data_IF_973572598681
#
_entry.id   IF_973572598681
#
_cell.length_a   1.000
_cell.length_b   1.000
_cell.length_c   1.000
_cell.angle_alpha   90.00
_cell.angle_beta   90.00
_cell.angle_gamma   90.00
#
_symmetry.space_group_name_H-M   'P 1'
#
loop_
_entity.id
_entity.type
_entity.pdbx_description
1 polymer ?
#
# COMPACT_ATOMS: atom_id res chain seq x y z
N UNK A 1 34.76 -34.82 -9.84
CA UNK A 1 33.95 -35.17 -10.00
C UNK A 1 33.07 -35.39 -8.71
N UNK A 2 32.88 -36.30 -7.88
CA UNK A 2 32.03 -36.03 -6.36
C UNK A 2 32.34 -35.10 -5.78
N UNK A 3 33.31 -34.20 -5.21
CA UNK A 3 33.66 -33.24 -4.84
C UNK A 3 33.07 -31.98 -5.38
N UNK A 4 33.21 -32.00 -6.64
CA UNK A 4 33.07 -31.04 -7.54
C UNK A 4 31.43 -30.79 -7.43
N UNK A 5 31.09 -31.63 -7.60
CA UNK A 5 29.17 -31.98 -7.78
C UNK A 5 28.67 -31.66 -6.23
N UNK A 6 29.61 -31.80 -5.06
CA UNK A 6 29.41 -31.48 -4.14
C UNK A 6 29.45 -29.99 -3.86
N UNK A 7 30.20 -29.33 -4.23
CA UNK A 7 30.60 -27.60 -4.26
C UNK A 7 29.72 -27.29 -5.16
N UNK A 8 29.35 -27.58 -5.99
CA UNK A 8 28.13 -27.08 -7.11
C UNK A 8 27.15 -27.11 -6.40
N UNK A 9 26.72 -28.26 -5.86
CA UNK A 9 25.26 -28.37 -5.40
C UNK A 9 25.20 -27.53 -3.64
N UNK A 10 25.85 -26.95 -2.94
CA UNK A 10 26.71 -25.95 -1.96
C UNK A 10 26.25 -24.58 -2.46
N UNK A 11 27.06 -24.14 -3.74
CA UNK A 11 26.99 -23.02 -4.51
C UNK A 11 25.99 -22.66 -4.90
N UNK A 12 24.85 -23.60 -5.51
CA UNK A 12 23.80 -23.52 -6.00
C UNK A 12 22.85 -23.22 -4.69
N UNK A 13 22.91 -24.19 -3.49
CA UNK A 13 21.74 -23.73 -2.18
C UNK A 13 22.24 -22.54 -1.85
N UNK A 14 23.52 -22.17 -1.75
CA UNK A 14 23.64 -20.85 -1.34
C UNK A 14 23.62 -19.69 -1.87
N UNK A 15 23.07 -19.94 -3.45
CA UNK A 15 22.42 -18.84 -4.40
C UNK A 15 21.17 -18.80 -4.06
N UNK A 16 20.19 -19.61 -4.30
CA UNK A 16 18.53 -19.79 -3.63
C UNK A 16 18.62 -18.84 -2.38
N UNK A 17 19.15 -19.70 -1.07
CA UNK A 17 18.95 -19.13 -0.04
C UNK A 17 18.88 -17.69 -0.27
N UNK A 18 20.10 -16.94 -0.58
CA UNK A 18 20.20 -15.30 -0.95
C UNK A 18 19.21 -14.91 -1.56
N UNK A 19 18.81 -15.65 -2.94
CA UNK A 19 18.05 -15.21 -3.55
C UNK A 19 16.21 -14.83 -2.88
N UNK A 20 16.35 -16.02 -1.86
CA UNK A 20 14.91 -15.88 -0.96
C UNK A 20 14.89 -14.78 -0.26
N UNK A 21 15.98 -14.75 0.54
CA UNK A 21 16.68 -13.66 1.70
C UNK A 21 16.13 -12.79 1.02
N UNK A 22 16.99 -12.02 -0.04
CA UNK A 22 16.61 -10.81 -0.86
C UNK A 22 15.35 -10.74 -1.49
N UNK A 23 14.44 -11.65 -2.31
CA UNK A 23 12.99 -11.64 -1.87
C UNK A 23 12.05 -10.89 -1.23
N UNK A 24 12.16 -11.59 0.44
CA UNK A 24 11.85 -11.40 1.09
C UNK A 24 12.00 -9.90 1.35
N UNK A 25 12.84 -9.70 1.62
CA UNK A 25 13.27 -7.99 1.79
C UNK A 25 12.74 -7.26 0.98
N UNK A 26 13.13 -7.26 -0.21
CA UNK A 26 12.02 -6.63 -1.23
C UNK A 26 10.95 -6.46 -1.38
N UNK A 27 10.10 -7.66 -0.60
CA UNK A 27 8.56 -7.51 -0.05
C UNK A 27 8.46 -7.05 1.06
N UNK A 28 9.00 -7.17 2.17
CA UNK A 28 9.09 -6.22 3.50
C UNK A 28 9.26 -5.09 3.00
N UNK A 29 9.96 -4.28 2.32
CA UNK A 29 10.45 -2.80 2.28
C UNK A 29 9.68 -2.14 1.12
N UNK A 30 9.78 -2.83 -0.26
CA UNK A 30 9.14 -2.68 -1.05
C UNK A 30 8.26 -1.57 -1.59
N UNK A 31 7.12 -2.23 -0.56
CA UNK A 31 5.81 -0.82 -0.36
C UNK A 31 6.22 -0.13 0.02
N UNK A 32 7.23 0.45 1.12
CA UNK A 32 7.85 1.53 1.68
C UNK A 32 8.05 2.35 0.88
N UNK A 33 8.89 1.96 0.24
CA UNK A 33 10.36 2.48 -0.74
C UNK A 33 9.47 3.58 -1.51
N UNK A 34 8.77 3.78 -2.29
CA UNK A 34 8.33 4.79 -2.85
C UNK A 34 7.61 5.62 -1.78
N UNK A 35 7.45 5.59 -0.69
CA UNK A 35 7.65 7.08 0.42
C UNK A 35 8.36 7.29 0.81
N UNK A 36 9.78 6.90 0.56
CA UNK A 36 11.05 7.72 0.78
C UNK A 36 11.14 9.19 0.21
N UNK A 37 11.15 9.10 -0.74
CA UNK A 37 11.70 10.17 -1.66
C UNK A 37 10.67 11.11 -2.26
N UNK A 38 9.56 10.77 -1.59
CA UNK A 38 8.08 11.37 -1.31
C UNK A 38 8.19 11.92 -0.63
N UNK A 39 8.46 11.15 0.84
CA UNK A 39 8.74 12.27 1.87
C UNK A 39 10.14 13.33 2.15
N UNK A 40 10.86 12.81 1.61
CA UNK A 40 11.84 13.85 1.45
C UNK A 40 11.26 15.45 -0.16
N UNK A 41 10.54 14.90 -0.79
CA UNK A 41 10.48 15.91 -2.17
C UNK A 41 9.37 16.61 -1.18
N UNK A 42 8.16 16.28 0.41
CA UNK A 42 7.06 17.06 1.03
C UNK A 42 7.93 17.53 2.02
N UNK A 43 8.92 17.43 2.60
CA UNK A 43 9.86 17.64 3.56
C UNK A 43 10.60 19.36 2.81
N UNK A 44 11.30 18.84 1.55
CA UNK A 44 12.14 20.04 0.75
C UNK A 44 11.35 21.12 -0.02
N UNK A 45 9.76 20.98 -0.08
CA UNK A 45 8.96 21.90 -0.58
C UNK A 45 8.24 22.69 0.17
N UNK A 46 7.99 22.16 1.73
CA UNK A 46 7.35 22.51 2.50
C UNK A 46 6.07 22.68 1.86
N UNK A 47 5.31 21.72 1.30
CA UNK A 47 3.84 21.76 0.36
C UNK A 47 3.67 20.32 -0.06
N UNK A 48 2.07 20.06 1.13
CA UNK A 48 1.53 19.32 0.92
C UNK A 48 0.63 18.82 0.25
N UNK A 49 0.28 19.58 -0.82
CA UNK A 49 -1.08 19.73 -1.77
C UNK A 49 -0.84 18.91 -2.85
N UNK A 50 0.58 17.92 -3.14
CA UNK A 50 0.82 17.03 -4.21
C UNK A 50 0.48 15.55 -3.86
N UNK A 51 0.18 15.51 -2.47
CA UNK A 51 -0.01 14.19 -1.31
C UNK A 51 -1.39 14.31 -1.14
N UNK A 52 -1.69 12.91 -0.97
CA UNK A 52 -3.05 12.71 -0.51
C UNK A 52 -3.09 12.24 0.21
N UNK A 53 -3.18 12.47 2.36
CA UNK A 53 -3.08 11.98 3.35
C UNK A 53 -4.52 10.25 2.96
N UNK A 54 -5.36 10.36 2.52
CA UNK A 54 -6.23 9.60 2.44
C UNK A 54 -5.74 8.18 2.20
N UNK A 55 -4.64 8.40 1.44
CA UNK A 55 -3.72 7.06 0.86
C UNK A 55 -3.18 6.38 2.06
N UNK A 56 -2.77 7.39 3.33
CA UNK A 56 -2.25 6.56 4.29
C UNK A 56 -3.87 6.00 5.24
N UNK A 57 -5.23 6.45 5.26
CA UNK A 57 -5.64 5.79 5.87
C UNK A 57 -5.78 4.87 5.32
N UNK A 58 -6.42 4.47 3.91
CA UNK A 58 -6.82 3.04 3.31
C UNK A 58 -5.63 2.33 3.20
N UNK A 59 -3.89 2.45 3.65
CA UNK A 59 -2.74 2.04 4.17
C UNK A 59 -3.01 1.28 5.13
N UNK A 60 -3.03 2.59 6.37
CA UNK A 60 -3.31 2.19 7.91
C UNK A 60 -4.53 1.24 8.07
N UNK A 61 -5.86 1.24 7.51
CA UNK A 61 -6.79 0.29 7.57
C UNK A 61 -6.20 -1.22 7.17
N UNK A 62 -5.95 -1.53 6.14
CA UNK A 62 -5.79 -2.14 5.11
C UNK A 62 -4.64 -3.18 5.94
N UNK A 63 -3.35 -2.71 6.71
CA UNK A 63 -2.82 -3.22 7.44
C UNK A 63 -2.56 -3.74 8.56
N UNK A 64 -3.44 -2.75 9.19
CA UNK A 64 -4.10 -2.99 10.94
C UNK A 64 -5.06 -4.26 10.41
N UNK A 65 -5.80 -4.35 9.65
CA UNK A 65 -6.69 -5.44 9.03
C UNK A 65 -5.73 -6.98 8.66
N UNK A 66 -4.94 -6.53 8.28
CA UNK A 66 -4.21 -7.79 7.60
C UNK A 66 -3.57 -8.23 9.01
N UNK A 67 -3.21 -7.40 10.29
CA UNK A 67 -2.75 -8.15 11.55
C UNK A 67 -3.76 -9.00 12.17
N UNK A 68 -4.91 -8.62 11.90
CA UNK A 68 -5.93 -9.45 12.97
C UNK A 68 -6.20 -10.48 11.83
N UNK A 69 -6.29 -10.65 10.60
CA UNK A 69 -6.05 -11.62 9.86
C UNK A 69 -5.12 -12.38 10.12
N UNK A 70 -3.84 -12.16 10.18
CA UNK A 70 -2.85 -12.88 10.86
C UNK A 70 -3.24 -13.72 11.91
N UNK A 71 -3.52 -13.02 12.70
CA UNK A 71 -3.97 -13.98 13.87
C UNK A 71 -5.52 -15.02 14.02
N UNK A 72 -6.28 -14.77 12.57
CA UNK A 72 -7.37 -15.56 12.77
C UNK A 72 -6.16 -16.94 12.01
N UNK A 73 -5.83 -16.39 10.78
CA UNK A 73 -5.37 -17.31 9.76
C UNK A 73 -3.54 -17.11 9.50
N UNK A 74 -2.52 -17.93 10.09
CA UNK A 74 -1.45 -17.34 10.22
C UNK A 74 -0.86 -18.08 8.83
N UNK A 75 -0.61 -16.94 7.97
CA UNK A 75 0.83 -16.57 6.83
C UNK A 75 1.81 -16.59 7.30
N UNK A 76 2.58 -16.22 6.20
CA UNK A 76 4.60 -16.31 5.64
C UNK A 76 4.29 -14.62 6.99
N UNK A 77 5.74 -15.20 7.57
CA UNK A 77 6.10 -13.93 8.57
C UNK A 77 6.32 -12.73 7.75
N UNK A 78 6.40 -12.67 6.74
CA UNK A 78 7.16 -11.61 5.74
C UNK A 78 6.36 -10.63 5.23
N UNK A 79 5.06 -11.17 5.11
CA UNK A 79 3.66 -10.30 4.86
C UNK A 79 3.77 -9.56 6.21
N UNK A 80 3.55 -10.18 7.14
CA UNK A 80 3.20 -9.33 8.68
C UNK A 80 4.45 -8.07 9.10
N UNK A 81 5.77 -8.52 8.49
CA UNK A 81 7.17 -7.71 8.80
C UNK A 81 6.51 -6.24 7.71
N UNK A 82 5.91 -6.91 6.15
CA UNK A 82 5.55 -5.99 5.81
C UNK A 82 4.32 -4.91 6.13
N UNK A 83 3.63 -5.26 6.76
CA UNK A 83 2.34 -4.74 7.15
C UNK A 83 2.85 -3.61 8.28
N UNK A 84 3.43 -4.03 9.12
CA UNK A 84 4.48 -3.53 10.52
C UNK A 84 5.19 -2.01 9.65
N UNK A 85 6.02 -2.47 8.98
CA UNK A 85 6.59 -1.67 8.23
C UNK A 85 6.13 -0.57 7.60
N UNK A 86 4.58 -1.61 6.84
CA UNK A 86 3.76 0.07 5.77
C UNK A 86 2.99 0.82 7.02
N UNK A 87 2.81 0.55 8.14
CA UNK A 87 2.30 1.36 9.09
C UNK A 87 3.13 2.58 9.44
N UNK A 88 4.15 2.19 10.06
CA UNK A 88 5.29 3.25 10.28
C UNK A 88 5.32 3.98 9.26
N UNK A 89 6.03 3.63 8.31
CA UNK A 89 5.59 4.44 7.14
C UNK A 89 4.71 5.75 7.02
N UNK A 90 3.52 5.06 6.95
CA UNK A 90 1.83 5.65 6.75
C UNK A 90 2.30 6.65 7.81
N UNK A 91 2.23 6.05 9.00
CA UNK A 91 2.34 7.36 10.10
C UNK A 91 3.71 8.13 10.38
N UNK A 92 4.74 8.09 9.90
CA UNK A 92 5.40 9.14 9.52
C UNK A 92 5.01 10.08 8.36
N UNK A 93 4.82 9.40 7.33
CA UNK A 93 4.51 10.21 6.02
C UNK A 93 3.01 11.06 7.06
N UNK A 94 1.98 11.00 7.42
CA UNK A 94 1.09 11.63 8.14
C UNK A 94 1.51 12.33 8.88
N UNK A 95 2.23 12.23 9.64
CA UNK A 95 3.05 13.19 10.87
C UNK A 95 4.15 14.26 10.59
N UNK A 96 4.56 14.29 9.44
CA UNK A 96 5.11 14.97 8.17
C UNK A 96 4.21 16.15 7.86
N UNK A 97 3.03 15.46 6.94
CA UNK A 97 2.05 16.51 6.51
C UNK A 97 1.63 17.21 7.76
N UNK A 98 0.98 16.72 8.92
CA UNK A 98 0.68 17.61 9.86
C UNK A 98 1.44 18.70 9.92
N UNK A 99 2.55 18.03 10.39
CA UNK A 99 3.66 19.18 11.05
C UNK A 99 3.77 20.65 9.90
N UNK A 100 3.91 20.09 8.78
CA UNK A 100 3.86 21.25 7.69
C UNK A 100 2.43 22.28 7.30
N UNK A 101 1.41 21.09 7.43
CA UNK A 101 0.07 21.87 7.50
C UNK A 101 -0.03 23.26 8.82
N UNK A 102 0.45 22.15 10.27
CA UNK A 102 0.23 22.96 11.18
C UNK A 102 1.12 24.82 10.93
N UNK A 103 2.25 24.54 10.34
CA UNK A 103 3.83 25.22 10.09
C UNK A 103 3.09 26.13 9.20
N UNK A 104 2.48 26.07 8.29
CA UNK A 104 1.84 26.68 7.30
C UNK A 104 0.78 27.69 7.56
N UNK A 105 -0.15 27.45 7.92
CA UNK A 105 -1.54 27.36 9.06
C UNK A 105 -1.77 28.82 9.66
N UNK A 106 -1.89 29.40 9.00
CA UNK A 106 -2.18 31.20 9.85
C UNK A 106 -3.97 30.84 10.03
N UNK A 107 -3.70 30.38 11.40
CA UNK A 107 -5.83 30.30 12.22
C UNK A 107 -6.77 30.15 11.45
N UNK A 108 -7.12 29.63 11.22
CA UNK A 108 -8.94 29.68 10.90
C UNK A 108 -9.74 28.53 11.48
N UNK A 109 -9.73 27.72 11.55
CA UNK A 109 -10.45 25.95 11.79
C UNK A 109 -9.88 25.19 12.00
N UNK A 110 -9.45 24.65 13.43
CA UNK A 110 -9.11 23.58 13.98
C UNK A 110 -10.26 22.38 14.12
N UNK A 111 -10.09 21.25 13.11
CA UNK A 111 -10.82 19.89 13.10
C UNK A 111 -10.12 19.12 13.46
N UNK A 112 -11.20 18.38 14.76
CA UNK A 112 -11.01 17.63 15.89
C UNK A 112 -11.54 16.37 16.04
N UNK A 113 -10.90 15.03 16.27
CA UNK A 113 -11.59 13.74 15.69
C UNK A 113 -12.98 13.90 16.72
N UNK A 114 -13.30 14.49 17.89
CA UNK A 114 -14.52 14.51 18.77
C UNK A 114 -15.66 15.40 17.50
N UNK A 115 -15.28 16.40 16.68
CA UNK A 115 -16.31 16.60 15.81
C UNK A 115 -17.11 16.26 15.04
N UNK A 116 -17.35 14.62 15.08
CA UNK A 116 -18.01 13.76 14.61
C UNK A 116 -18.83 14.27 13.28
N UNK A 117 -18.23 15.35 12.35
CA UNK A 117 -18.86 15.65 10.95
C UNK A 117 -18.06 14.87 10.15
N UNK A 118 -18.88 13.96 9.18
CA UNK A 118 -18.30 12.68 8.57
C UNK A 118 -17.64 13.58 7.22
N UNK A 119 -18.38 15.04 6.98
CA UNK A 119 -17.71 15.98 5.62
C UNK A 119 -15.87 16.16 5.90
N UNK A 120 -15.68 16.29 7.37
CA UNK A 120 -13.62 15.99 7.44
C UNK A 120 -13.33 14.87 7.86
N UNK A 121 -13.90 13.79 7.66
CA UNK A 121 -13.07 12.67 7.86
C UNK A 121 -11.50 12.73 7.77
N UNK A 122 -11.05 12.33 8.52
CA UNK A 122 -9.60 11.79 7.82
C UNK A 122 -8.78 13.70 7.21
N UNK A 123 -9.54 14.62 7.95
CA UNK A 123 -8.36 16.09 7.56
C UNK A 123 -8.20 16.50 9.03
N UNK A 124 -7.76 16.11 10.23
CA UNK A 124 -7.71 16.51 11.13
C UNK A 124 -6.04 17.48 11.40
N UNK A 125 -5.96 18.30 12.36
CA UNK A 125 -5.56 19.31 12.04
C UNK A 125 -3.95 18.79 13.10
N UNK A 126 -4.50 17.57 13.87
CA UNK A 126 -3.49 17.33 15.02
C UNK A 126 -2.90 15.77 14.62
N UNK A 127 -1.48 15.50 14.85
CA UNK A 127 -1.07 14.08 14.48
C UNK A 127 -2.16 13.17 15.50
N UNK A 128 -2.31 13.26 16.91
CA UNK A 128 -2.58 12.49 18.02
C UNK A 128 -4.09 11.97 17.04
N UNK A 129 -5.08 12.78 16.75
CA UNK A 129 -6.84 12.29 16.52
C UNK A 129 -6.17 11.59 15.15
N UNK A 130 -5.39 11.19 14.78
CA UNK A 130 -5.01 10.11 13.57
C UNK A 130 -4.48 9.00 14.50
N UNK A 131 -4.06 8.91 15.12
CA UNK A 131 -3.26 7.77 16.27
C UNK A 131 -4.70 7.66 16.94
N UNK A 132 -5.41 8.16 17.79
CA UNK A 132 -6.72 8.10 18.43
C UNK A 132 -7.67 7.29 17.83
N UNK A 133 -7.59 7.74 16.11
CA UNK A 133 -8.66 6.96 15.34
C UNK A 133 -8.04 5.18 15.06
N UNK A 134 -6.61 5.26 14.57
CA UNK A 134 -6.22 4.01 14.63
C UNK A 134 -6.10 3.43 15.95
N UNK A 135 -6.08 3.96 17.03
CA UNK A 135 -5.80 3.20 17.78
C UNK A 135 -7.73 2.58 18.21
N UNK A 136 -8.44 3.36 17.99
CA UNK A 136 -9.79 3.20 18.44
C UNK A 136 -10.18 2.03 17.16
N UNK A 137 -9.69 2.27 15.96
CA UNK A 137 -10.10 1.08 15.06
C UNK A 137 -9.28 0.07 15.40
N UNK A 138 -7.93 -0.15 15.86
CA UNK A 138 -7.53 -1.48 16.35
C UNK A 138 -8.33 -1.89 17.60
N UNK A 139 -8.44 -1.54 18.29
CA UNK A 139 -9.53 -2.01 20.19
C UNK A 139 -10.78 -2.24 19.14
N UNK A 140 -11.70 -1.49 18.55
CA UNK A 140 -12.81 -2.15 17.60
C UNK A 140 -12.66 -3.73 16.65
N UNK A 141 -11.38 -3.54 15.73
CA UNK A 141 -11.03 -4.84 14.97
C UNK A 141 -10.26 -5.59 16.19
N UNK A 142 -9.70 -6.20 17.56
CA UNK A 142 -9.64 -6.57 18.25
C UNK A 142 -10.54 -7.08 18.87
N UNK A 143 -11.58 -6.26 19.22
CA UNK A 143 -13.23 -6.86 19.91
C UNK A 143 -13.69 -8.03 19.10
N UNK A 144 -13.75 -7.35 17.64
CA UNK A 144 -14.82 -7.94 16.72
C UNK A 144 -13.77 -9.87 16.53
N UNK A 145 -12.85 -9.29 16.30
CA UNK A 145 -11.69 -10.63 15.98
C UNK A 145 -11.71 -11.74 17.13
N UNK A 146 -12.12 -11.30 18.47
CA UNK A 146 -12.06 -12.05 19.51
C UNK A 146 -13.27 -12.52 19.53
N UNK A 147 -14.76 -12.07 19.15
CA UNK A 147 -16.13 -12.01 19.30
C UNK A 147 -16.14 -13.18 18.34
N UNK A 148 -15.16 -13.55 16.97
CA UNK A 148 -16.02 -13.97 15.68
C UNK A 148 -14.65 -14.96 15.17
N UNK A 149 -13.41 -14.95 15.96
CA UNK A 149 -12.24 -15.53 15.75
C UNK A 149 -12.36 -17.34 15.32
N UNK A 150 -13.44 -17.70 15.64
CA UNK A 150 -13.92 -19.26 15.50
C UNK A 150 -14.71 -19.35 13.91
N UNK A 151 -15.56 -18.18 13.54
CA UNK A 151 -16.15 -17.98 12.29
C UNK A 151 -15.03 -17.65 11.41
N UNK A 152 -15.15 -19.10 10.17
CA UNK A 152 -14.60 -18.96 8.83
C UNK A 152 -15.12 -18.09 7.85
N UNK A 153 -15.77 -18.05 7.97
CA UNK A 153 -16.34 -16.71 6.76
C UNK A 153 -15.74 -14.78 7.70
N UNK A 154 -16.00 -14.71 8.88
CA UNK A 154 -15.16 -13.97 9.28
C UNK A 154 -14.38 -13.57 9.23
N UNK A 155 -12.89 -14.49 9.39
CA UNK A 155 -11.52 -14.46 8.70
C UNK A 155 -11.55 -14.19 7.30
N UNK A 156 -11.91 -15.07 6.71
CA UNK A 156 -11.57 -14.82 5.49
C UNK A 156 -11.81 -13.52 5.15
N UNK A 157 -13.40 -13.09 5.44
CA UNK A 157 -14.01 -11.68 5.03
C UNK A 157 -12.92 -10.47 5.20
N UNK A 158 -12.46 -10.72 6.90
CA UNK A 158 -11.53 -9.77 7.14
C UNK A 158 -10.24 -9.80 6.44
N UNK A 159 -9.48 -10.71 5.81
CA UNK A 159 -8.36 -10.84 4.89
C UNK A 159 -9.01 -10.34 3.93
N UNK A 160 -10.17 -10.43 2.90
CA UNK A 160 -10.82 -10.28 2.29
C UNK A 160 -10.37 -8.23 2.09
N UNK A 161 -10.88 -8.29 2.79
CA UNK A 161 -11.57 -6.20 3.16
C UNK A 161 -10.00 -6.12 3.36
N UNK A 162 -8.99 -6.34 3.88
CA UNK A 162 -7.60 -5.85 4.47
C UNK A 162 -6.50 -5.81 2.59
N UNK A 163 -7.18 -7.30 2.28
CA UNK A 163 -6.30 -6.80 1.07
C UNK A 163 -7.08 -5.85 -0.36
N UNK A 164 -7.79 -5.78 -0.46
CA UNK A 164 -9.44 -4.54 -1.42
C UNK A 164 -8.67 -3.45 -0.68
N UNK A 165 -8.55 -3.22 0.41
CA UNK A 165 -8.29 -1.73 0.59
C UNK A 165 -6.69 -1.62 0.38
N UNK A 166 -5.85 -2.58 0.13
CA UNK A 166 -4.55 -2.01 -0.51
C UNK A 166 -4.97 -1.99 -2.08
N UNK A 167 -5.42 -3.14 -2.47
CA UNK A 167 -5.99 -2.68 -4.39
C UNK A 167 -6.53 -1.53 -4.35
N UNK A 168 -7.00 -0.95 -3.62
CA UNK A 168 -7.53 0.70 -3.97
C UNK A 168 -6.70 1.45 -4.15
N UNK A 169 -5.30 1.42 -4.18
CA UNK A 169 -4.14 2.36 -4.28
C UNK A 169 -4.62 3.14 -5.62
N UNK A 170 -4.81 1.70 -6.65
CA UNK A 170 -4.09 2.25 -8.13
C UNK A 170 -5.28 3.02 -8.66
N UNK A 171 -6.83 2.58 -8.20
CA UNK A 171 -8.23 2.93 -8.22
C UNK A 171 -8.28 4.37 -8.72
N UNK A 172 -7.65 5.18 -7.97
CA UNK A 172 -8.06 7.17 -8.11
C UNK A 172 -7.14 7.01 -9.27
N UNK A 173 -6.50 6.67 -9.40
CA UNK A 173 -5.58 7.25 -10.56
C UNK A 173 -6.04 6.64 -11.77
N UNK A 174 -6.63 5.47 -12.07
CA UNK A 174 -7.64 4.96 -13.50
C UNK A 174 -8.86 5.78 -13.35
N UNK A 175 -9.20 6.28 -12.08
CA UNK A 175 -10.54 7.31 -12.80
C UNK A 175 -10.16 8.82 -12.55
N UNK A 176 -9.24 8.96 -12.18
CA UNK A 176 -8.47 10.54 -12.62
C UNK A 176 -8.53 10.49 -14.16
N UNK A 177 -7.96 9.56 -14.30
CA UNK A 177 -7.59 9.51 -16.67
C UNK A 177 -8.54 9.48 -17.22
N UNK A 178 -9.65 8.68 -16.47
CA UNK A 178 -10.79 8.40 -16.85
C UNK A 178 -11.58 9.64 -17.26
N UNK A 179 -11.76 10.17 -16.23
CA UNK A 179 -12.66 11.29 -15.84
C UNK A 179 -11.75 12.73 -16.91
N UNK A 180 -10.84 13.19 -16.88
CA UNK A 180 -9.95 13.80 -17.66
C UNK A 180 -9.56 13.84 -19.11
N UNK A 181 -10.26 12.19 -19.30
CA UNK A 181 -10.00 12.28 -20.57
C UNK A 181 -8.07 12.43 -20.82
N UNK A 182 -7.09 12.17 -20.06
CA UNK A 182 -5.62 12.70 -20.30
C UNK A 182 -5.07 12.32 -19.36
N UNK A 183 -3.96 12.03 -19.57
CA UNK A 183 -2.73 10.99 -18.54
C UNK A 183 -1.98 12.14 -18.53
N UNK A 184 -2.02 13.36 -18.65
CA UNK A 184 -0.54 14.09 -18.29
C UNK A 184 -0.63 14.94 -17.16
N UNK A 185 0.75 14.70 -16.68
CA UNK A 185 1.37 14.82 -15.69
C UNK A 185 1.49 13.82 -14.94
N UNK A 186 1.54 12.43 -15.29
CA UNK A 186 1.76 11.10 -14.64
C UNK A 186 2.36 10.57 -15.24
N UNK A 187 3.37 9.87 -14.46
CA UNK A 187 4.89 9.31 -14.21
C UNK A 187 4.53 7.61 -14.80
N UNK A 188 4.81 7.92 -16.66
CA UNK A 188 4.39 6.15 -16.54
C UNK A 188 5.49 5.46 -16.36
N UNK A 189 6.88 6.06 -16.25
CA UNK A 189 8.03 5.14 -15.46
C UNK A 189 7.75 4.45 -14.24
N UNK A 190 6.70 5.56 -13.39
CA UNK A 190 6.28 5.04 -12.17
C UNK A 190 5.12 3.69 -12.36
N UNK A 191 4.18 3.83 -12.74
CA UNK A 191 3.11 2.81 -13.07
C UNK A 191 3.92 1.61 -13.52
N UNK A 192 5.09 1.62 -14.58
CA UNK A 192 5.35 0.71 -15.06
C UNK A 192 6.18 -0.48 -13.42
N UNK A 193 6.82 0.77 -12.59
CA UNK A 193 7.60 -0.03 -11.45
C UNK A 193 6.38 -0.56 -10.50
N UNK A 194 5.47 0.17 -10.44
CA UNK A 194 3.85 -0.68 -9.85
C UNK A 194 3.82 -1.62 -10.17
N UNK A 195 3.56 -2.06 -11.94
CA UNK A 195 3.05 -3.30 -11.69
C UNK A 195 3.98 -3.83 -12.38
N UNK A 196 5.28 -4.29 -12.54
CA UNK A 196 6.49 -5.08 -12.12
C UNK A 196 6.52 -5.67 -10.33
N UNK A 197 6.34 -4.44 -9.61
CA UNK A 197 5.99 -4.85 -8.30
C UNK A 197 4.95 -5.49 -7.54
N UNK A 198 3.79 -5.65 -8.50
CA UNK A 198 2.92 -6.16 -8.25
C UNK A 198 3.23 -7.71 -8.80
N UNK A 199 3.40 -7.88 -10.04
CA UNK A 199 3.76 -9.29 -10.92
C UNK A 199 4.61 -9.75 -9.59
N UNK A 200 5.71 -8.87 -9.19
CA UNK A 200 6.74 -9.75 -8.17
C UNK A 200 5.90 -10.46 -6.77
N UNK A 201 5.21 -9.69 -6.26
CA UNK A 201 4.19 -9.38 -5.15
C UNK A 201 3.52 -11.26 -5.30
N UNK A 202 2.79 -10.46 -6.27
CA UNK A 202 2.04 -11.82 -6.75
C UNK A 202 2.54 -13.54 -7.07
N UNK A 203 3.44 -13.07 -8.01
CA UNK A 203 4.33 -14.39 -8.17
C UNK A 203 4.82 -15.23 -6.28
N UNK A 204 5.43 -14.15 -5.64
CA UNK A 204 6.14 -14.08 -4.06
C UNK A 204 4.65 -15.09 -3.43
N UNK A 205 3.21 -14.39 -3.68
CA UNK A 205 2.08 -14.77 -2.97
C UNK A 205 1.61 -16.54 -3.56
N UNK A 206 1.97 -16.56 -4.27
CA UNK A 206 1.52 -18.39 -5.38
C UNK A 206 2.62 -18.52 -4.56
N UNK A 207 4.27 -18.46 -4.93
CA UNK A 207 5.24 -19.41 -4.69
C UNK A 207 5.33 -19.80 -2.99
N UNK A 208 5.05 -18.81 -2.11
CA UNK A 208 4.47 -19.32 -0.66
C UNK A 208 3.40 -19.72 -0.30
N UNK A 209 2.64 -20.34 -1.04
CA UNK A 209 0.94 -20.90 -1.04
C UNK A 209 0.39 -20.23 0.47
N UNK A 210 0.12 -18.62 -0.05
CA UNK A 210 -0.37 -17.87 0.60
C UNK A 210 -1.97 -17.87 0.46
N UNK A 211 -2.61 -16.92 1.41
CA UNK A 211 -3.81 -17.31 1.32
C UNK A 211 -4.68 -16.47 0.15
N UNK A 212 -5.46 -17.78 -0.52
CA UNK A 212 -6.19 -16.57 -1.88
C UNK A 212 -6.65 -15.66 -1.85
N UNK A 213 -7.07 -14.72 -1.18
CA UNK A 213 -7.14 -13.57 -0.99
C UNK A 213 -5.72 -12.71 -1.59
N UNK A 214 -4.56 -13.08 -1.19
CA UNK A 214 -3.76 -12.23 -1.73
C UNK A 214 -3.37 -12.45 -3.52
N UNK A 215 -3.25 -13.67 -3.66
CA UNK A 215 -2.95 -13.61 -5.09
C UNK A 215 -4.05 -13.30 -6.05
N UNK A 216 -5.53 -13.63 -5.40
CA UNK A 216 -6.53 -13.09 -6.29
C UNK A 216 -6.49 -11.36 -6.41
N UNK A 217 -6.20 -10.99 -5.26
CA UNK A 217 -6.05 -9.04 -5.25
C UNK A 217 -5.23 -8.75 -6.22
N UNK A 218 -3.78 -8.98 -5.96
CA UNK A 218 -2.46 -9.05 -7.10
C UNK A 218 -2.91 -9.20 -8.50
N UNK A 219 -4.00 -10.26 -8.56
CA UNK A 219 -4.18 -10.12 -9.94
C UNK A 219 -5.08 -8.82 -10.50
N UNK A 220 -5.89 -8.64 -9.49
CA UNK A 220 -6.74 -7.30 -9.73
C UNK A 220 -5.97 -6.63 -9.86
N UNK A 221 -4.70 -6.22 -9.13
CA UNK A 221 -3.78 -4.77 -8.58
C UNK A 221 -3.45 -4.86 -10.18
N UNK A 222 -2.70 -6.28 -10.75
CA UNK A 222 -2.07 -6.01 -12.14
C UNK A 222 -3.18 -5.52 -13.28
N UNK A 223 -4.34 -6.55 -12.97
CA UNK A 223 -5.41 -5.82 -14.04
C UNK A 223 -5.62 -4.11 -14.27
N UNK A 224 -5.51 -3.46 -13.16
CA UNK A 224 -5.87 -1.89 -12.71
C UNK A 224 -4.58 -1.17 -13.45
N UNK A 225 -3.14 -1.55 -13.06
CA UNK A 225 -2.25 -1.52 -13.61
C UNK A 225 -2.32 -1.32 -15.20
N UNK A 226 -2.85 -2.57 -15.99
CA UNK A 226 -2.68 -2.35 -17.19
C UNK A 226 -3.70 -2.07 -17.54
N UNK A 227 -4.78 -1.87 -17.14
CA UNK A 227 -6.09 -0.68 -17.44
C UNK A 227 -5.53 1.30 -16.99
N UNK A 228 -4.62 1.30 -16.64
CA UNK A 228 -3.97 2.44 -16.65
C UNK A 228 -3.36 2.62 -17.47
N UNK A 229 -2.20 1.57 -17.50
CA UNK A 229 -1.39 1.48 -18.83
C UNK A 229 -1.95 1.88 -20.22
N UNK A 230 -3.00 0.94 -20.56
CA UNK A 230 -3.90 1.02 -22.13
C UNK A 230 -4.19 2.60 -22.33
N UNK A 231 -5.05 3.49 -20.63
CA UNK A 231 -5.35 4.54 -20.59
C UNK A 231 -4.19 5.89 -21.22
N UNK A 232 -2.75 5.60 -20.76
CA UNK A 232 -1.91 5.84 -21.39
C UNK A 232 -1.50 5.64 -22.75
N UNK A 233 -1.90 4.72 -23.47
CA UNK A 233 -1.73 4.51 -24.75
C UNK A 233 -2.98 5.33 -25.73
N UNK A 234 -3.91 5.02 -25.44
CA UNK A 234 -5.09 5.72 -25.85
C UNK A 234 -5.10 7.33 -25.97
N UNK A 235 -5.17 7.76 -24.75
CA UNK A 235 -5.05 9.11 -24.14
C UNK A 235 -3.65 9.88 -24.90
N UNK A 236 -2.71 9.29 -25.19
CA UNK A 236 -0.97 9.80 -25.46
C UNK A 236 -1.83 9.73 -27.42
N UNK A 237 -2.48 8.97 -28.03
CA UNK A 237 -2.62 8.78 -29.39
C UNK A 237 -3.23 10.73 -29.44
N UNK A 238 -4.05 10.52 -28.77
CA UNK A 238 -4.97 12.61 -29.25
C UNK A 238 -3.47 13.77 -29.13
N UNK A 239 -2.60 13.41 -28.49
CA UNK A 239 -1.75 14.66 -29.02
C UNK A 239 -1.09 14.47 -30.22
N UNK A 240 -0.46 13.32 -30.71
CA UNK A 240 -0.06 13.25 -31.97
C UNK A 240 -0.61 13.44 -33.53
N UNK A 241 -2.55 13.25 -32.98
CA UNK A 241 -3.31 14.16 -34.05
C UNK A 241 -3.30 15.48 -34.23
N UNK A 242 -3.47 15.84 -33.10
CA UNK A 242 -3.23 17.66 -33.14
C UNK A 242 -2.18 18.40 -33.66
N UNK A 243 -1.40 17.66 -33.61
CA UNK A 243 0.23 18.24 -34.51
C UNK A 243 0.20 17.63 -36.40
N UNK A 244 -0.96 17.16 -36.59
CA UNK A 244 -0.78 16.64 -38.17
C UNK A 244 -1.22 17.86 -38.78
#
# INVERSE_FOLDING_TARGET
MDIEVDIQEEDMEGSWTLLSWLASCVMVFGGALPYVPQYQEIQRSSNTEGFSTRVCLLLLIANILRIFFWIGKQFELTLLLQSVVMIITMLAMLHLCCNIQHANRVSTKQHHFTDLDLRYFWSWSAFEDYLLFCFAFTVLCAFLTLLLLDSVLFVEGLGSLAVLFEAMLGVPQLLQNFHNHSTHGMSVKMVLLWTAGDIFKTAFFVMNDSPSQFWVCGAVQILIDIAILLQVLYYGQDIGVKLG
#
